data_IF_712320472426
#
_entry.id   IF_712320472426
#
_cell.length_a   1.000
_cell.length_b   1.000
_cell.length_c   1.000
_cell.angle_alpha   90.00
_cell.angle_beta   90.00
_cell.angle_gamma   90.00
#
_symmetry.space_group_name_H-M   'P 1'
#
loop_
_entity.id
_entity.type
_entity.pdbx_description
1 polymer ?
#
# COMPACT_ATOMS: atom_id res chain seq x y z
N UNK A 1 17.98 44.14 -22.54
CA UNK A 1 17.35 44.16 -20.82
C UNK A 1 16.36 42.59 -21.07
N UNK A 2 17.26 41.65 -20.01
CA UNK A 2 15.97 40.73 -20.34
C UNK A 2 14.86 40.72 -19.61
N UNK A 3 13.94 40.09 -20.36
CA UNK A 3 12.41 40.33 -20.28
C UNK A 3 12.33 40.11 -18.55
N UNK A 4 11.85 41.10 -17.80
CA UNK A 4 11.19 40.27 -17.02
C UNK A 4 10.18 39.31 -16.67
N UNK A 5 10.52 38.91 -16.05
CA UNK A 5 9.21 37.07 -16.20
C UNK A 5 8.29 37.33 -15.97
N UNK A 6 7.34 37.26 -16.57
CA UNK A 6 6.18 37.59 -16.28
C UNK A 6 5.40 36.80 -15.15
N UNK A 7 5.25 37.54 -13.63
CA UNK A 7 5.02 37.17 -12.42
C UNK A 7 3.42 36.83 -12.40
N UNK A 8 3.19 35.79 -11.73
CA UNK A 8 1.52 35.22 -11.64
C UNK A 8 0.86 35.82 -10.72
N UNK A 9 -0.47 36.48 -11.07
CA UNK A 9 -1.17 37.16 -9.79
C UNK A 9 -1.07 36.66 -8.39
N UNK A 10 -1.51 37.27 -7.63
CA UNK A 10 -1.83 36.90 -6.35
C UNK A 10 -2.94 36.52 -6.11
N UNK A 11 -4.18 36.75 -7.13
CA UNK A 11 -5.27 36.08 -6.95
C UNK A 11 -5.08 34.38 -7.72
N UNK A 12 -3.95 34.08 -8.11
CA UNK A 12 -3.98 32.81 -8.61
C UNK A 12 -3.03 32.06 -7.83
N UNK A 13 -2.09 32.68 -7.15
CA UNK A 13 -1.69 32.34 -6.05
C UNK A 13 -2.03 31.94 -4.72
N UNK A 14 -3.47 32.65 -4.17
CA UNK A 14 -3.93 32.57 -3.63
C UNK A 14 -5.73 31.10 -3.85
N UNK A 15 -5.63 31.08 -4.74
CA UNK A 15 -6.79 30.09 -5.97
C UNK A 15 -5.59 28.80 -5.75
N UNK A 16 -4.34 28.52 -5.70
CA UNK A 16 -3.87 27.46 -5.93
C UNK A 16 -3.46 27.41 -4.54
N UNK A 17 -2.75 28.15 -3.39
CA UNK A 17 -2.76 27.70 -1.64
C UNK A 17 -4.60 27.34 -1.10
N UNK A 18 -5.58 27.76 -1.85
CA UNK A 18 -7.32 27.33 -1.21
C UNK A 18 -7.57 26.37 -1.67
N UNK A 19 -6.82 25.75 -3.08
CA UNK A 19 -7.00 24.50 -3.68
C UNK A 19 -6.38 23.38 -2.60
N UNK A 20 -4.78 23.46 -2.33
CA UNK A 20 -4.32 22.93 -1.45
C UNK A 20 -4.69 22.17 -0.23
N UNK A 21 -5.48 23.75 0.10
CA UNK A 21 -5.92 23.68 1.42
C UNK A 21 -7.27 22.79 1.27
N UNK A 22 -8.03 22.88 0.59
CA UNK A 22 -9.14 21.94 0.00
C UNK A 22 -8.49 20.72 -0.12
N UNK A 23 -7.59 20.39 -0.55
CA UNK A 23 -7.34 19.27 -1.15
C UNK A 23 -6.65 18.12 0.57
N UNK A 24 -5.83 19.37 1.19
CA UNK A 24 -5.51 18.99 2.55
C UNK A 24 -7.15 17.72 3.40
N UNK A 25 -7.75 18.74 3.34
CA UNK A 25 -8.91 18.47 4.01
C UNK A 25 -10.11 17.02 3.09
N UNK A 26 -9.64 16.81 1.63
CA UNK A 26 -10.45 15.54 1.36
C UNK A 26 -9.05 13.97 1.31
N UNK A 27 -9.57 13.38 2.10
CA UNK A 27 -8.82 12.29 2.06
C UNK A 27 -9.18 11.22 0.87
N UNK A 28 -10.04 11.23 0.41
CA UNK A 28 -10.56 10.49 -0.35
C UNK A 28 -9.51 10.96 -2.20
N UNK A 29 -9.22 12.48 -1.98
CA UNK A 29 -8.44 12.82 -3.59
C UNK A 29 -6.81 12.46 -3.42
N UNK A 30 -6.76 12.07 -4.71
CA UNK A 30 -5.27 12.26 -4.88
C UNK A 30 -4.06 13.44 -4.72
N UNK A 31 -3.20 13.15 -4.07
CA UNK A 31 -1.94 14.26 -3.60
C UNK A 31 -1.57 14.83 -4.54
N UNK A 32 -1.91 15.25 -5.79
CA UNK A 32 -1.58 15.74 -7.10
C UNK A 32 -1.60 16.81 -7.53
N UNK A 33 -0.63 17.44 -8.35
CA UNK A 33 -0.86 18.82 -9.03
C UNK A 33 -1.92 18.61 -10.30
N UNK A 34 -2.24 17.49 -10.50
CA UNK A 34 -3.16 17.48 -11.53
C UNK A 34 -4.61 17.77 -10.73
N UNK A 35 -4.88 17.04 -9.79
CA UNK A 35 -5.75 17.74 -8.61
C UNK A 35 -5.79 19.23 -8.09
N UNK A 36 -5.07 19.67 -8.19
CA UNK A 36 -4.60 20.97 -7.48
C UNK A 36 -5.62 22.01 -8.48
N UNK A 37 -5.26 21.86 -10.20
CA UNK A 37 -5.51 22.31 -11.43
C UNK A 37 -7.68 22.04 -11.09
N UNK A 38 -7.73 21.15 -10.93
CA UNK A 38 -9.31 20.39 -10.93
C UNK A 38 -10.09 21.45 -9.44
N UNK A 39 -9.02 21.52 -8.14
CA UNK A 39 -9.72 22.06 -7.48
C UNK A 39 -9.82 23.96 -7.64
N UNK A 40 -8.52 24.04 -8.14
CA UNK A 40 -8.26 25.75 -8.73
C UNK A 40 -9.46 25.99 -10.10
N UNK A 41 -9.87 25.44 -10.49
CA UNK A 41 -10.23 26.03 -11.82
C UNK A 41 -9.54 26.18 -12.48
N UNK A 42 -7.79 26.33 -12.63
CA UNK A 42 -7.02 27.03 -13.23
C UNK A 42 -6.39 26.20 -14.16
N UNK A 43 -6.00 26.63 -15.36
CA UNK A 43 -5.04 25.54 -16.69
C UNK A 43 -4.16 25.46 -15.53
N UNK A 44 -3.72 24.34 -16.40
CA UNK A 44 -2.01 23.31 -15.96
C UNK A 44 -0.98 24.85 -16.20
N UNK A 45 -0.76 26.01 -16.75
CA UNK A 45 0.00 26.86 -17.34
C UNK A 45 0.04 27.45 -16.15
N UNK A 46 -0.87 27.62 -15.42
CA UNK A 46 -1.31 29.02 -14.71
C UNK A 46 -0.54 28.55 -13.08
N UNK A 47 -1.20 27.06 -13.10
CA UNK A 47 -0.50 26.26 -12.08
C UNK A 47 0.90 25.47 -12.14
N UNK A 48 1.00 25.47 -12.40
CA UNK A 48 2.99 25.66 -12.90
C UNK A 48 4.14 26.72 -13.06
N UNK A 49 3.21 27.66 -13.41
CA UNK A 49 3.93 28.83 -13.25
C UNK A 49 4.07 29.49 -11.82
N UNK A 50 2.61 28.80 -11.12
CA UNK A 50 3.04 29.61 -9.52
C UNK A 50 3.46 28.62 -8.84
N UNK A 51 3.95 27.66 -8.79
CA UNK A 51 5.10 26.57 -8.36
C UNK A 51 6.25 26.89 -8.77
N UNK A 52 6.74 27.06 -9.89
CA UNK A 52 7.74 28.30 -10.09
C UNK A 52 8.25 29.23 -9.77
N UNK A 53 6.91 30.26 -8.96
CA UNK A 53 7.35 31.14 -9.13
C UNK A 53 7.86 31.09 -7.55
N UNK A 54 7.21 30.24 -6.67
CA UNK A 54 7.10 30.01 -4.99
C UNK A 54 8.37 29.13 -4.63
N UNK A 55 9.14 28.41 -5.84
CA UNK A 55 10.15 28.13 -5.70
C UNK A 55 11.31 28.44 -6.30
N UNK A 56 11.08 29.92 -6.74
CA UNK A 56 12.18 31.07 -7.26
C UNK A 56 12.15 32.24 -5.79
N UNK A 57 11.09 32.55 -5.16
CA UNK A 57 11.14 32.98 -4.34
C UNK A 57 10.86 32.56 -2.77
N UNK A 58 11.91 32.66 -2.24
CA UNK A 58 12.13 32.19 -1.01
C UNK A 58 11.19 32.60 0.17
N UNK A 59 10.81 33.47 -0.17
CA UNK A 59 9.88 34.54 0.94
C UNK A 59 8.37 34.31 0.64
N UNK A 60 7.85 33.84 -0.02
CA UNK A 60 6.71 33.39 -0.80
C UNK A 60 5.62 33.27 0.39
N UNK A 61 4.65 34.21 0.48
CA UNK A 61 3.74 33.91 2.10
C UNK A 61 2.47 32.59 1.81
N UNK A 62 2.33 32.19 0.22
CA UNK A 62 1.85 30.98 0.23
C UNK A 62 2.65 29.47 0.39
N UNK A 63 3.27 29.64 0.22
CA UNK A 63 4.51 28.45 0.70
C UNK A 63 4.07 26.96 -0.26
N UNK A 64 3.80 27.16 -1.20
CA UNK A 64 2.70 26.20 -2.48
C UNK A 64 3.41 24.73 -2.36
N UNK A 65 5.18 24.97 -2.70
CA UNK A 65 5.41 24.12 -2.36
C UNK A 65 5.88 22.85 -0.99
N UNK A 66 5.98 24.29 -0.08
CA UNK A 66 6.18 23.20 1.20
C UNK A 66 4.98 22.76 1.78
N UNK A 67 3.86 23.46 1.24
CA UNK A 67 1.97 23.09 1.92
C UNK A 67 1.78 21.29 0.83
N UNK A 68 2.56 21.89 -0.45
CA UNK A 68 1.88 20.15 -1.37
C UNK A 68 2.95 19.19 -1.06
N UNK A 69 4.18 19.67 -0.26
CA UNK A 69 5.20 18.74 0.36
C UNK A 69 4.74 17.92 1.04
N UNK A 70 4.03 18.62 2.30
CA UNK A 70 3.52 18.39 3.93
C UNK A 70 2.53 16.99 3.32
N UNK A 71 1.58 17.68 2.32
CA UNK A 71 0.89 16.91 2.37
C UNK A 71 1.31 14.96 1.37
N UNK A 72 2.30 15.05 0.73
CA UNK A 72 2.98 13.99 0.02
C UNK A 72 3.73 13.52 0.90
N UNK A 73 4.42 14.16 1.76
CA UNK A 73 4.86 13.29 2.77
C UNK A 73 4.85 11.74 3.20
N UNK A 74 3.88 11.81 3.89
CA UNK A 74 3.40 10.68 4.72
C UNK A 74 3.13 9.44 3.45
N UNK A 75 2.95 9.59 2.45
CA UNK A 75 2.19 8.84 0.98
C UNK A 75 4.01 8.41 0.32
N UNK A 76 5.10 9.19 0.70
CA UNK A 76 6.09 8.82 -0.07
C UNK A 76 5.78 8.82 -1.67
N UNK A 77 6.40 7.83 -2.57
CA UNK A 77 6.51 8.04 -3.79
C UNK A 77 4.52 8.02 -5.10
N UNK A 78 3.57 7.26 -3.41
CA UNK A 78 2.96 6.93 -3.96
C UNK A 78 1.96 8.26 -4.25
N UNK A 79 1.07 7.96 -5.34
CA UNK A 79 0.25 9.09 -6.33
C UNK A 79 -1.22 9.09 -5.81
N UNK A 80 -1.63 7.79 -4.98
CA UNK A 80 -2.68 7.51 -4.37
C UNK A 80 -3.65 8.38 -3.25
N UNK A 81 -4.62 8.15 -3.63
CA UNK A 81 -5.15 9.11 -2.16
C UNK A 81 -5.13 8.78 -0.87
N UNK A 82 -4.51 9.29 0.45
CA UNK A 82 -4.51 8.75 1.74
C UNK A 82 -5.13 7.19 1.80
N UNK A 83 -6.98 7.69 1.59
CA UNK A 83 -7.68 6.24 2.32
C UNK A 83 -7.12 5.22 1.09
N UNK A 84 -7.02 5.50 -0.42
CA UNK A 84 -6.47 4.61 -1.12
C UNK A 84 -4.85 3.80 -0.41
N UNK A 85 -4.24 4.49 -0.36
CA UNK A 85 -3.11 3.70 0.07
C UNK A 85 -2.96 2.87 1.49
N UNK A 86 -3.49 3.53 2.56
CA UNK A 86 -4.33 2.55 3.55
C UNK A 86 -4.80 1.22 3.06
N UNK A 87 -5.81 1.43 2.36
CA UNK A 87 -6.07 0.33 1.94
C UNK A 87 -5.64 -0.87 1.16
N UNK A 88 -4.64 -0.03 0.20
CA UNK A 88 -3.22 -1.12 -0.32
C UNK A 88 -2.30 -1.56 1.16
N UNK A 89 -1.68 -0.41 1.88
CA UNK A 89 -0.99 -0.94 3.17
C UNK A 89 -1.72 -1.97 3.51
N UNK A 90 -3.21 -2.14 4.49
CA UNK A 90 -3.89 -3.03 4.91
C UNK A 90 -3.78 -4.45 4.05
N UNK A 91 -4.18 -4.57 2.45
CA UNK A 91 -4.12 -5.67 1.48
C UNK A 91 -2.56 -6.13 1.50
N UNK A 92 -1.85 -5.37 1.69
CA UNK A 92 -0.53 -6.22 2.28
C UNK A 92 -0.64 -7.12 3.18
N UNK A 93 -0.41 -6.23 4.33
CA UNK A 93 -0.08 -6.85 5.62
C UNK A 93 -1.24 -8.38 5.73
N UNK A 94 -2.29 -8.39 5.17
CA UNK A 94 -3.25 -9.32 5.18
C UNK A 94 -2.17 -10.31 3.99
N UNK A 95 -1.88 -10.24 3.02
CA UNK A 95 -1.20 -11.49 2.29
C UNK A 95 0.28 -12.00 2.93
N UNK A 96 0.74 -10.56 4.04
CA UNK A 96 1.92 -10.96 4.63
C UNK A 96 1.55 -11.65 5.95
N UNK A 97 0.76 -11.51 6.70
CA UNK A 97 -0.01 -12.50 7.67
C UNK A 97 -0.12 -13.75 7.40
N UNK A 98 -1.24 -13.89 6.19
CA UNK A 98 -1.69 -15.22 5.62
C UNK A 98 0.17 -16.00 5.54
N UNK A 99 1.12 -15.59 4.25
CA UNK A 99 1.98 -16.32 4.63
C UNK A 99 2.48 -16.78 5.53
N UNK A 100 2.65 -16.00 6.85
CA UNK A 100 3.15 -15.90 7.85
C UNK A 100 2.14 -17.69 9.07
N UNK A 101 1.22 -17.30 8.35
CA UNK A 101 0.54 -18.70 9.29
C UNK A 101 0.34 -19.66 8.50
N UNK A 102 0.80 -19.43 6.87
CA UNK A 102 0.43 -20.70 5.79
C UNK A 102 2.05 -21.44 6.74
N UNK A 103 3.48 -20.61 6.72
CA UNK A 103 4.36 -21.13 6.91
C UNK A 103 4.64 -21.65 8.50
N UNK A 104 4.24 -21.16 9.65
CA UNK A 104 3.91 -21.65 10.82
C UNK A 104 2.90 -23.04 10.77
N UNK A 105 2.10 -22.83 10.28
CA UNK A 105 1.04 -24.18 10.04
C UNK A 105 2.09 -25.59 9.28
N UNK A 106 3.39 -25.17 8.16
CA UNK A 106 4.17 -26.06 8.20
C UNK A 106 4.91 -26.59 8.79
N UNK A 107 5.37 -25.60 9.56
CA UNK A 107 6.36 -25.85 10.75
C UNK A 107 5.81 -26.97 11.97
N UNK A 108 4.84 -26.60 12.12
CA UNK A 108 3.90 -27.74 13.18
C UNK A 108 3.77 -28.65 12.54
N UNK A 109 3.09 -28.66 11.11
CA UNK A 109 3.09 -29.96 10.58
C UNK A 109 3.88 -31.16 10.42
N UNK A 110 6.07 -30.13 9.94
CA UNK A 110 6.63 -31.01 10.29
C UNK A 110 7.37 -31.42 11.38
N UNK A 111 6.92 -30.70 12.91
CA UNK A 111 7.22 -31.27 13.99
C UNK A 111 6.40 -32.64 14.05
N UNK A 112 4.72 -31.91 14.07
CA UNK A 112 4.20 -33.14 14.16
C UNK A 112 4.48 -34.42 13.57
N UNK A 113 5.15 -34.57 12.33
CA UNK A 113 5.57 -35.56 11.41
C UNK A 113 6.50 -35.96 12.42
N UNK A 114 8.00 -35.74 12.77
CA UNK A 114 9.20 -35.30 13.84
C UNK A 114 8.99 -36.35 14.84
N UNK A 115 8.05 -36.06 15.83
CA UNK A 115 7.62 -36.55 16.33
C UNK A 115 6.46 -38.10 16.40
N UNK A 116 6.19 -38.09 15.60
CA UNK A 116 5.60 -39.20 14.90
C UNK A 116 6.20 -40.42 15.05
N UNK A 117 7.31 -39.90 13.51
CA UNK A 117 8.67 -40.85 13.28
C UNK A 117 8.96 -41.09 14.99
N UNK A 118 9.55 -40.57 15.67
CA UNK A 118 10.52 -40.76 16.85
C UNK A 118 9.20 -41.95 17.75
N UNK A 119 8.21 -41.45 17.91
CA UNK A 119 6.83 -42.62 18.73
C UNK A 119 7.32 -43.86 18.03
N UNK A 120 7.06 -43.75 16.59
CA UNK A 120 7.33 -44.98 15.96
C UNK A 120 8.60 -45.99 16.05
N UNK A 121 10.02 -45.13 16.37
CA UNK A 121 10.71 -45.59 16.07
C UNK A 121 10.89 -46.20 17.69
N UNK A 122 10.86 -45.66 18.82
CA UNK A 122 10.41 -46.24 20.24
C UNK A 122 9.21 -46.98 20.58
N UNK A 123 8.60 -47.35 19.52
CA UNK A 123 7.52 -48.60 19.69
C UNK A 123 6.57 -48.98 18.73
N UNK A 124 7.98 -50.06 18.29
CA UNK A 124 7.75 -51.00 17.08
C UNK A 124 6.58 -51.76 17.14
N UNK A 125 6.64 -52.08 17.98
CA UNK A 125 4.84 -52.87 18.16
C UNK A 125 3.69 -52.42 18.00
N UNK A 126 3.58 -51.07 17.82
CA UNK A 126 2.51 -50.45 17.57
C UNK A 126 1.85 -50.43 16.26
N UNK A 127 2.72 -50.27 15.00
CA UNK A 127 2.68 -51.07 13.80
C UNK A 127 1.84 -52.07 13.75
N UNK A 128 2.08 -53.43 14.13
CA UNK A 128 1.86 -54.79 13.84
C UNK A 128 0.80 -55.18 14.33
N UNK A 129 -0.40 -54.08 15.37
CA UNK A 129 -1.91 -53.81 15.35
C UNK A 129 -2.43 -52.98 14.53
N UNK A 130 -2.17 -52.70 13.87
CA UNK A 130 -3.11 -51.74 12.91
C UNK A 130 -3.09 -52.10 11.39
N UNK A 131 -2.24 -52.99 11.09
CA UNK A 131 -2.38 -54.13 10.05
C UNK A 131 -3.57 -55.06 9.84
N UNK A 132 -4.77 -54.22 9.75
CA UNK A 132 -5.75 -55.40 9.56
C UNK A 132 -5.81 -55.77 8.14
N UNK A 133 -5.64 -56.99 7.96
CA UNK A 133 -5.29 -57.70 6.89
C UNK A 133 -6.90 -57.71 6.09
N UNK A 134 -7.23 -57.21 4.91
CA UNK A 134 -8.17 -57.18 4.26
C UNK A 134 -7.88 -59.08 3.21
N UNK A 135 -8.86 -59.72 4.29
CA UNK A 135 -9.08 -60.68 3.59
C UNK A 135 -10.04 -60.77 2.60
N UNK A 136 -9.94 -60.54 0.89
CA UNK A 136 -10.41 -60.66 -0.26
C UNK A 136 -11.49 -61.87 -0.29
N UNK A 137 -12.40 -62.02 -0.53
CA UNK A 137 -13.27 -63.22 0.01
C UNK A 137 -13.50 -63.81 -1.90
N UNK A 138 -12.63 -64.31 -2.31
CA UNK A 138 -12.84 -64.82 -3.44
C UNK A 138 -13.85 -65.78 -3.62
N UNK A 139 -14.94 -65.74 -4.19
CA UNK A 139 -15.93 -66.57 -3.91
C UNK A 139 -15.78 -67.11 -6.06
N UNK A 140 -15.32 -68.47 -5.45
CA UNK A 140 -15.19 -69.23 -6.80
C UNK A 140 -16.62 -69.72 -7.18
N UNK A 141 -17.27 -69.34 -8.64
CA UNK A 141 -18.70 -69.61 -9.07
C UNK A 141 -17.74 -71.28 -9.97
N UNK A 142 -18.58 -72.10 -9.27
CA UNK A 142 -18.90 -73.44 -10.61
C UNK A 142 -19.96 -73.41 -11.20
#
# INVERSE_FOLDING_TARGET
MPASRKRVSDDVMTRVSKAIDALAADQSAPRTKRQIEILSGLGHDAVARAFRQDAAESDNPHRLNEKLNRLIAPLGTSRRSPAAEEKYQDKQKIVELKQQVSELNRQLDRYAMTLFAVYLADNPSAEASRAVSIRRHRQQRH
#
